data_IF_876024202912
#
_entry.id   IF_876024202912
#
_cell.length_a   1.000
_cell.length_b   1.000
_cell.length_c   1.000
_cell.angle_alpha   90.00
_cell.angle_beta   90.00
_cell.angle_gamma   90.00
#
_symmetry.space_group_name_H-M   'P 1'
#
loop_
_entity.id
_entity.type
_entity.pdbx_description
1 polymer ?
#
# COMPACT_ATOMS: atom_id res chain seq x y z
N UNK A 1 18.42 68.88 6.96
CA UNK A 1 17.57 68.24 6.02
C UNK A 1 17.49 67.10 6.76
N UNK A 2 16.12 66.65 7.19
CA UNK A 2 15.79 65.23 7.69
C UNK A 2 16.22 63.92 7.07
N UNK A 3 17.09 62.86 7.39
CA UNK A 3 17.39 61.73 6.52
C UNK A 3 16.67 60.72 7.39
N UNK A 4 15.53 60.03 6.78
CA UNK A 4 14.52 59.28 7.63
C UNK A 4 15.47 57.74 7.32
N UNK A 5 15.56 56.81 8.28
CA UNK A 5 16.02 55.00 7.58
C UNK A 5 14.63 54.29 7.67
N UNK A 6 14.63 53.49 6.85
CA UNK A 6 13.65 52.74 6.50
C UNK A 6 14.16 51.65 7.30
N UNK A 7 13.15 51.02 8.65
CA UNK A 7 13.71 49.39 8.58
C UNK A 7 12.78 48.58 8.70
N UNK A 8 12.97 47.45 7.37
CA UNK A 8 12.58 46.68 7.01
C UNK A 8 12.42 45.58 8.11
N UNK A 9 11.37 45.16 8.73
CA UNK A 9 11.32 44.10 9.79
C UNK A 9 11.13 42.76 8.98
N UNK A 10 11.85 42.02 9.25
CA UNK A 10 11.68 40.41 8.59
C UNK A 10 10.35 39.77 7.96
N UNK A 11 10.57 38.37 7.55
CA UNK A 11 10.32 37.24 7.66
C UNK A 11 11.32 36.24 7.35
N UNK A 12 11.49 35.61 8.70
CA UNK A 12 12.08 34.53 9.08
C UNK A 12 11.43 33.15 8.02
N UNK A 13 11.65 32.11 7.54
CA UNK A 13 10.34 30.82 7.40
C UNK A 13 10.54 29.81 8.63
N UNK A 14 9.77 30.15 9.34
CA UNK A 14 9.37 28.88 10.73
C UNK A 14 8.12 28.32 10.20
N UNK A 15 8.37 26.97 10.39
CA UNK A 15 7.22 26.35 10.75
C UNK A 15 5.99 26.16 10.74
N UNK A 16 5.53 25.70 10.00
CA UNK A 16 3.79 26.12 10.01
C UNK A 16 3.30 24.87 10.06
N UNK A 17 3.32 24.57 11.62
CA UNK A 17 2.19 23.33 12.54
C UNK A 17 2.06 23.48 13.55
N UNK A 18 2.17 24.69 14.46
CA UNK A 18 2.18 24.90 15.89
C UNK A 18 1.13 26.32 16.03
N UNK A 19 0.60 26.87 14.86
CA UNK A 19 0.05 28.16 14.97
C UNK A 19 -1.50 27.48 15.01
N UNK A 20 -2.23 26.56 14.70
CA UNK A 20 -3.87 26.38 15.23
C UNK A 20 -4.33 26.34 16.05
N UNK A 21 -3.26 25.51 16.80
CA UNK A 21 -4.21 24.83 18.19
C UNK A 21 -4.14 26.12 19.14
N UNK A 22 -3.03 26.97 18.87
CA UNK A 22 -2.75 28.26 19.70
C UNK A 22 -4.28 29.22 19.54
N UNK A 23 -4.64 29.48 18.55
CA UNK A 23 -6.24 30.70 18.04
C UNK A 23 -7.08 29.43 18.46
N UNK A 24 -7.67 28.35 18.43
CA UNK A 24 -8.39 27.49 19.16
C UNK A 24 -8.52 27.36 20.59
N UNK A 25 -7.75 27.65 21.03
CA UNK A 25 -7.62 27.82 22.70
C UNK A 25 -7.96 28.74 22.98
N UNK A 26 -7.83 30.12 22.65
CA UNK A 26 -8.32 31.32 22.91
C UNK A 26 -9.90 31.47 22.71
N UNK A 27 -10.41 30.66 21.97
CA UNK A 27 -11.84 31.18 21.36
C UNK A 27 -12.97 30.41 22.22
N UNK A 28 -11.91 29.16 22.29
CA UNK A 28 -13.08 28.19 24.11
C UNK A 28 -12.91 28.44 25.34
N UNK A 29 -12.27 29.92 25.66
CA UNK A 29 -11.65 30.64 27.21
C UNK A 29 -13.43 31.39 27.25
N UNK A 30 -14.43 31.78 26.68
CA UNK A 30 -15.39 32.70 26.94
C UNK A 30 -16.93 32.09 26.94
N UNK A 31 -16.50 30.58 27.00
CA UNK A 31 -17.78 29.27 27.06
C UNK A 31 -17.30 29.21 28.36
N UNK A 32 -17.71 29.82 29.72
CA UNK A 32 -17.34 29.12 31.37
C UNK A 32 -17.87 27.74 31.32
N UNK A 33 -17.29 26.60 30.96
CA UNK A 33 -17.91 25.30 31.16
C UNK A 33 -17.09 25.04 32.42
N UNK A 34 -17.87 23.91 33.10
CA UNK A 34 -16.95 23.42 34.27
C UNK A 34 -15.72 22.64 33.88
N UNK A 35 -14.78 22.54 34.48
CA UNK A 35 -12.94 21.84 34.59
C UNK A 35 -13.40 20.74 35.53
N UNK A 36 -14.60 19.47 34.85
CA UNK A 36 -14.31 18.29 35.20
C UNK A 36 -13.26 17.34 34.08
N UNK A 37 -12.85 16.34 34.48
CA UNK A 37 -11.42 15.78 33.52
C UNK A 37 -11.91 15.17 32.88
N UNK A 38 -13.52 14.75 33.03
CA UNK A 38 -13.98 13.64 31.71
C UNK A 38 -15.68 14.65 30.96
N UNK A 39 -15.60 15.76 30.65
CA UNK A 39 -16.74 16.65 30.45
C UNK A 39 -16.77 16.23 28.74
N UNK A 40 -18.26 16.12 28.39
CA UNK A 40 -18.35 16.10 26.83
C UNK A 40 -17.95 16.71 25.53
N UNK A 41 -17.25 17.97 25.91
CA UNK A 41 -16.41 18.47 25.20
C UNK A 41 -15.01 17.72 24.82
N UNK A 42 -14.25 17.21 26.05
CA UNK A 42 -13.36 16.27 25.93
C UNK A 42 -13.15 14.70 25.18
N UNK A 43 -14.52 14.26 25.38
CA UNK A 43 -15.07 13.40 24.43
C UNK A 43 -14.99 13.56 22.75
N UNK A 44 -15.51 15.01 22.36
CA UNK A 44 -15.68 15.11 21.11
C UNK A 44 -14.24 15.94 20.81
N UNK A 45 -13.32 16.60 21.15
CA UNK A 45 -12.12 16.35 21.11
C UNK A 45 -11.16 15.51 20.49
N UNK A 46 -11.48 14.24 21.59
CA UNK A 46 -10.50 12.90 21.50
C UNK A 46 -11.08 12.16 20.37
N UNK A 47 -12.36 12.02 19.90
CA UNK A 47 -13.23 11.68 18.71
C UNK A 47 -12.69 12.55 17.89
N UNK A 48 -12.69 13.89 17.55
CA UNK A 48 -12.04 14.55 16.68
C UNK A 48 -10.68 14.25 16.28
N UNK A 49 -9.84 13.99 17.11
CA UNK A 49 -8.29 13.36 17.56
C UNK A 49 -8.13 12.82 16.76
N UNK A 50 -9.20 11.26 17.18
CA UNK A 50 -8.99 10.06 16.31
C UNK A 50 -9.51 9.86 15.22
N UNK A 51 -10.39 10.75 14.70
CA UNK A 51 -10.86 11.16 12.86
C UNK A 51 -9.65 11.90 12.33
N UNK A 52 -9.31 12.63 13.04
CA UNK A 52 -7.82 13.19 12.21
C UNK A 52 -6.32 13.19 12.47
N UNK A 53 -6.75 11.78 13.49
CA UNK A 53 -5.17 10.96 13.35
C UNK A 53 -5.50 9.38 12.96
N UNK A 54 -6.44 8.73 12.30
CA UNK A 54 -7.02 7.79 11.76
C UNK A 54 -5.63 7.70 10.14
N UNK A 55 -5.14 7.10 9.76
CA UNK A 55 -4.58 7.21 8.61
C UNK A 55 -5.30 6.80 7.16
N UNK A 56 -5.77 8.12 6.44
CA UNK A 56 -6.99 7.50 5.53
C UNK A 56 -6.26 6.10 4.25
N UNK A 57 -6.97 4.93 4.22
CA UNK A 57 -6.82 4.49 3.76
C UNK A 57 -6.37 4.93 2.52
N UNK A 58 -5.02 5.19 2.05
CA UNK A 58 -4.49 5.68 0.80
C UNK A 58 -4.46 4.76 -0.16
N UNK A 59 -5.84 4.85 -0.97
CA UNK A 59 -5.22 4.34 -2.48
C UNK A 59 -4.03 5.58 -3.07
N UNK A 60 -2.77 4.72 -2.99
CA UNK A 60 -1.42 5.58 -3.67
C UNK A 60 -1.32 5.39 -4.66
N UNK A 61 -2.21 6.13 -5.57
CA UNK A 61 -2.74 6.42 -7.24
C UNK A 61 -2.96 7.59 -7.85
N UNK A 62 -3.29 8.64 -6.67
CA UNK A 62 -3.09 10.01 -7.64
C UNK A 62 -2.65 11.24 -6.74
N UNK A 63 -1.08 11.16 -7.27
CA UNK A 63 -0.66 12.68 -7.18
C UNK A 63 -1.78 13.35 -8.13
N UNK A 64 -2.49 14.39 -7.68
CA UNK A 64 -3.58 15.25 -8.27
C UNK A 64 -3.03 16.42 -9.52
N UNK A 65 -2.37 15.85 -9.89
CA UNK A 65 -1.80 16.33 -10.81
C UNK A 65 -2.07 15.52 -12.39
N UNK A 66 -1.63 16.33 -13.80
CA UNK A 66 -2.15 15.58 -15.07
C UNK A 66 -1.39 14.80 -15.20
N UNK A 67 -1.66 13.47 -16.32
CA UNK A 67 -1.60 12.03 -15.96
C UNK A 67 0.00 12.19 -16.43
N UNK A 68 1.29 11.77 -15.83
CA UNK A 68 2.52 11.95 -16.68
C UNK A 68 2.44 10.71 -17.92
N UNK A 69 3.47 11.00 -19.12
CA UNK A 69 3.51 10.16 -19.90
C UNK A 69 5.05 9.27 -19.49
N UNK A 70 4.34 7.78 -19.24
CA UNK A 70 5.57 7.42 -18.78
C UNK A 70 6.00 6.50 -20.61
N UNK A 71 7.12 6.40 -20.33
CA UNK A 71 8.55 5.98 -21.12
C UNK A 71 8.78 4.72 -20.40
N UNK A 72 9.39 3.46 -21.07
CA UNK A 72 9.58 2.44 -20.71
C UNK A 72 11.43 2.34 -20.47
N UNK A 73 12.38 3.07 -21.24
CA UNK A 73 13.45 3.40 -20.80
C UNK A 73 13.87 5.16 -21.73
N UNK A 74 15.32 5.39 -21.14
CA UNK A 74 15.81 6.76 -21.26
C UNK A 74 16.46 6.88 -22.62
N UNK A 75 16.31 5.71 -23.41
CA UNK A 75 16.50 5.32 -24.53
C UNK A 75 15.45 6.15 -25.39
N UNK A 76 14.37 5.25 -25.31
CA UNK A 76 13.48 6.03 -25.72
C UNK A 76 13.08 7.14 -26.05
N UNK A 77 13.46 7.73 -24.63
CA UNK A 77 12.88 10.03 -25.07
C UNK A 77 14.18 9.95 -25.99
N UNK A 78 15.51 9.58 -25.93
CA UNK A 78 16.69 9.86 -26.50
C UNK A 78 16.10 9.90 -28.57
N UNK A 79 15.61 8.28 -28.59
CA UNK A 79 15.12 8.38 -30.11
C UNK A 79 13.71 9.73 -30.05
N UNK A 80 13.23 9.77 -29.56
CA UNK A 80 11.90 10.39 -29.78
C UNK A 80 12.63 11.72 -30.24
N UNK A 81 13.58 12.67 -29.49
CA UNK A 81 14.16 13.66 -29.86
C UNK A 81 15.07 13.44 -31.37
N UNK A 82 15.76 12.51 -31.47
CA UNK A 82 16.74 12.09 -32.74
C UNK A 82 15.29 11.75 -34.00
N UNK A 83 14.36 11.79 -33.60
CA UNK A 83 13.40 11.54 -34.94
C UNK A 83 12.54 12.88 -35.18
N UNK A 84 12.32 13.52 -34.45
CA UNK A 84 12.08 14.91 -34.49
C UNK A 84 13.23 15.62 -34.76
N UNK A 85 14.12 15.34 -34.82
CA UNK A 85 15.38 16.27 -35.61
C UNK A 85 15.38 15.77 -37.04
N UNK A 86 15.36 14.87 -37.47
CA UNK A 86 15.44 13.86 -38.23
C UNK A 86 14.54 14.20 -39.46
N UNK A 87 13.26 14.79 -38.63
CA UNK A 87 11.97 15.17 -39.67
C UNK A 87 11.82 16.48 -39.50
N UNK A 88 12.09 17.40 -38.53
CA UNK A 88 12.72 18.48 -39.04
C UNK A 88 13.65 18.73 -39.95
N UNK A 89 14.50 18.38 -39.91
CA UNK A 89 16.17 18.65 -40.92
C UNK A 89 15.57 18.07 -42.25
N UNK A 90 14.77 16.91 -42.12
CA UNK A 90 13.98 16.99 -43.47
C UNK A 90 13.03 17.49 -44.56
N UNK A 91 12.37 18.17 -43.23
CA UNK A 91 11.48 19.33 -43.56
C UNK A 91 12.02 20.70 -44.13
N UNK A 92 13.00 21.23 -43.51
CA UNK A 92 13.81 22.07 -43.70
C UNK A 92 14.87 21.71 -45.14
N UNK A 93 15.58 20.99 -45.78
CA UNK A 93 15.93 20.62 -46.80
C UNK A 93 14.70 20.48 -47.62
N UNK A 94 13.38 20.29 -47.43
CA UNK A 94 12.74 20.38 -48.68
C UNK A 94 11.71 21.46 -48.90
N UNK A 95 11.65 22.28 -47.47
CA UNK A 95 11.33 23.31 -47.93
C UNK A 95 12.22 24.52 -48.55
N UNK A 96 13.63 24.30 -48.04
CA UNK A 96 14.60 25.15 -48.33
C UNK A 96 16.03 24.05 -49.36
N UNK A 97 15.89 24.20 -50.18
CA UNK A 97 16.62 23.23 -51.19
C UNK A 97 18.19 23.95 -51.46
N UNK A 98 18.94 23.10 -51.25
CA UNK A 98 20.02 24.09 -50.98
C UNK A 98 20.89 24.35 -52.03
N UNK A 99 21.08 25.97 -52.42
CA UNK A 99 21.57 26.56 -53.63
C UNK A 99 22.87 25.67 -54.56
N UNK A 100 22.10 25.69 -55.34
CA UNK A 100 23.42 25.14 -56.89
C UNK A 100 25.08 26.10 -56.59
N UNK A 101 24.82 27.33 -55.79
CA UNK A 101 25.81 28.14 -56.19
C UNK A 101 26.74 28.43 -54.75
N UNK A 102 26.83 27.50 -53.56
CA UNK A 102 27.99 26.95 -53.11
C UNK A 102 28.39 27.86 -51.81
N UNK A 103 27.22 28.95 -51.87
CA UNK A 103 26.98 30.00 -51.11
C UNK A 103 26.77 29.65 -49.58
N UNK A 104 26.90 29.58 -48.67
CA UNK A 104 26.59 29.18 -47.70
C UNK A 104 25.18 29.60 -47.16
N UNK A 105 24.07 29.05 -47.13
CA UNK A 105 22.65 29.12 -46.86
C UNK A 105 22.83 30.04 -45.29
N UNK A 106 22.83 31.21 -45.25
CA UNK A 106 22.66 31.89 -43.73
C UNK A 106 21.71 31.95 -43.21
N UNK A 107 20.61 32.25 -44.08
CA UNK A 107 18.98 31.79 -43.37
C UNK A 107 18.54 30.52 -43.36
N UNK A 108 18.74 29.66 -44.20
CA UNK A 108 18.26 28.38 -43.36
C UNK A 108 19.71 27.63 -42.37
N UNK A 109 21.01 27.84 -42.38
CA UNK A 109 21.88 27.36 -41.26
C UNK A 109 21.08 28.84 -39.76
N UNK A 110 20.60 29.59 -39.85
CA UNK A 110 19.98 30.31 -38.53
C UNK A 110 18.34 29.50 -38.50
N UNK A 111 17.72 29.48 -39.54
CA UNK A 111 16.44 28.93 -38.92
C UNK A 111 16.82 27.54 -38.53
N UNK A 112 17.83 27.13 -38.86
CA UNK A 112 18.09 25.08 -38.22
C UNK A 112 18.63 25.28 -36.91
N UNK A 113 19.33 26.47 -36.52
CA UNK A 113 19.35 26.75 -35.34
C UNK A 113 18.46 27.34 -34.15
N UNK A 114 17.21 28.06 -35.11
CA UNK A 114 16.20 28.28 -34.12
C UNK A 114 15.22 27.19 -34.07
N UNK A 115 14.92 26.08 -34.81
CA UNK A 115 14.46 24.64 -34.89
C UNK A 115 14.83 23.85 -33.55
N UNK A 116 16.16 23.66 -33.54
CA UNK A 116 17.08 22.56 -32.95
C UNK A 116 16.70 23.58 -31.53
N UNK A 117 17.15 24.68 -31.52
CA UNK A 117 16.77 25.73 -29.72
C UNK A 117 15.21 25.53 -29.43
N UNK A 118 13.91 25.37 -30.42
CA UNK A 118 12.56 25.16 -30.11
C UNK A 118 12.31 24.10 -29.93
N UNK A 119 13.67 22.75 -30.38
CA UNK A 119 12.85 21.03 -29.97
C UNK A 119 13.31 21.37 -28.19
N UNK A 120 14.34 21.59 -28.26
CA UNK A 120 15.58 21.87 -26.81
C UNK A 120 14.38 22.01 -25.74
N UNK A 121 13.82 23.30 -26.17
CA UNK A 121 12.88 23.58 -25.30
C UNK A 121 11.70 23.25 -25.08
N UNK A 122 11.36 22.47 -25.89
CA UNK A 122 9.98 21.66 -25.83
C UNK A 122 10.49 20.80 -25.24
N UNK A 123 11.10 19.69 -25.57
CA UNK A 123 11.60 18.43 -24.53
C UNK A 123 12.37 18.98 -23.23
N UNK A 124 12.93 19.82 -23.02
CA UNK A 124 12.60 20.59 -21.38
C UNK A 124 11.59 20.24 -20.68
N UNK A 125 10.70 21.60 -21.43
CA UNK A 125 9.42 21.78 -20.77
C UNK A 125 8.51 20.21 -20.49
N UNK A 126 8.79 19.28 -21.33
CA UNK A 126 8.01 18.20 -21.44
C UNK A 126 8.63 17.30 -20.26
N UNK A 127 9.83 17.50 -20.10
CA UNK A 127 10.59 16.50 -18.85
C UNK A 127 9.62 16.34 -17.70
N UNK A 128 9.13 17.34 -17.02
CA UNK A 128 8.64 17.32 -15.62
C UNK A 128 7.16 16.70 -16.06
N UNK A 129 6.52 16.05 -17.09
CA UNK A 129 5.50 15.75 -17.61
C UNK A 129 5.64 14.13 -17.61
N UNK A 130 6.90 13.69 -17.33
CA UNK A 130 7.67 12.27 -18.24
C UNK A 130 7.96 11.62 -16.86
N UNK A 131 7.46 10.52 -16.96
CA UNK A 131 8.09 9.11 -16.22
C UNK A 131 9.00 8.35 -16.84
N UNK A 132 9.73 7.49 -15.93
CA UNK A 132 10.87 6.64 -16.99
C UNK A 132 10.27 5.40 -15.66
N UNK A 133 9.95 4.32 -15.69
CA UNK A 133 9.60 3.21 -15.21
C UNK A 133 8.95 3.59 -13.83
N UNK A 134 8.19 5.11 -13.52
CA UNK A 134 7.51 5.40 -12.64
C UNK A 134 8.64 6.10 -11.42
N UNK A 135 9.65 6.36 -12.04
CA UNK A 135 10.86 7.57 -11.63
C UNK A 135 10.44 8.71 -12.26
N UNK A 136 10.64 9.75 -11.52
CA UNK A 136 10.12 11.33 -12.57
C UNK A 136 11.94 11.37 -13.43
N UNK A 137 11.12 11.77 -14.90
CA UNK A 137 12.49 12.29 -15.78
C UNK A 137 13.37 13.45 -15.29
N UNK A 138 14.77 13.83 -15.27
CA UNK A 138 15.15 15.01 -15.15
C UNK A 138 16.05 15.42 -16.21
N UNK A 139 15.86 16.38 -16.89
CA UNK A 139 16.30 17.41 -18.31
C UNK A 139 17.11 17.27 -18.34
N UNK A 140 18.61 17.49 -17.23
CA UNK A 140 19.77 17.53 -16.82
C UNK A 140 20.53 16.18 -17.59
N UNK A 141 19.77 15.10 -17.41
CA UNK A 141 20.11 13.57 -17.82
C UNK A 141 20.31 13.74 -19.35
N UNK A 142 19.60 14.54 -20.15
CA UNK A 142 19.05 14.34 -21.72
C UNK A 142 20.07 15.84 -22.24
N UNK A 143 19.76 16.60 -21.71
CA UNK A 143 20.27 17.89 -21.62
C UNK A 143 21.63 18.26 -21.03
N UNK A 144 23.00 18.11 -21.63
CA UNK A 144 24.29 18.91 -20.88
C UNK A 144 23.96 20.86 -21.36
N UNK A 145 24.04 21.08 -19.43
CA UNK A 145 23.81 22.59 -19.50
C UNK A 145 24.98 23.11 -20.98
N UNK A 146 24.74 23.81 -21.85
CA UNK A 146 25.66 24.58 -22.59
C UNK A 146 26.67 25.48 -22.13
N UNK A 147 27.82 24.93 -21.80
CA UNK A 147 28.92 26.05 -21.10
C UNK A 147 29.35 26.89 -22.46
N UNK A 148 28.99 27.72 -21.99
CA UNK A 148 29.05 29.37 -23.21
C UNK A 148 30.06 28.76 -24.52
N UNK A 149 30.04 28.78 -25.25
CA UNK A 149 30.81 29.01 -26.65
C UNK A 149 30.68 27.46 -28.02
N UNK A 150 29.76 27.02 -27.68
CA UNK A 150 30.05 25.77 -28.91
C UNK A 150 28.15 25.56 -29.40
N UNK A 151 27.17 26.19 -30.20
CA UNK A 151 25.92 26.27 -30.70
C UNK A 151 25.77 24.89 -31.38
N UNK A 152 26.64 23.95 -31.16
CA UNK A 152 26.22 22.46 -31.37
C UNK A 152 25.29 21.77 -30.34
N UNK A 153 24.05 21.19 -30.89
CA UNK A 153 23.13 20.15 -30.50
C UNK A 153 23.68 19.99 -29.29
N UNK A 154 23.05 19.70 -27.60
CA UNK A 154 23.72 18.54 -26.84
C UNK A 154 23.24 17.39 -26.77
N UNK A 155 22.90 17.00 -27.50
CA UNK A 155 22.38 15.66 -27.44
C UNK A 155 22.99 14.61 -28.41
N UNK A 156 24.26 13.93 -28.19
CA UNK A 156 24.98 13.02 -28.72
C UNK A 156 24.10 11.95 -30.07
N UNK A 157 24.99 12.53 -31.11
CA UNK A 157 24.01 11.42 -32.47
C UNK A 157 23.96 10.31 -31.89
N UNK A 158 22.95 9.74 -32.49
CA UNK A 158 22.49 8.31 -31.98
C UNK A 158 23.93 7.71 -32.36
N UNK A 159 24.26 6.66 -31.51
CA UNK A 159 25.47 5.43 -32.01
C UNK A 159 25.07 4.71 -32.91
N UNK A 160 25.79 4.98 -34.21
CA UNK A 160 25.97 3.47 -34.84
C UNK A 160 26.55 2.80 -33.95
N UNK A 161 25.78 1.44 -34.49
CA UNK A 161 26.37 0.02 -33.56
C UNK A 161 27.89 -0.03 -33.03
N UNK A 162 28.83 0.14 -33.84
CA UNK A 162 30.17 0.42 -33.82
C UNK A 162 30.69 1.13 -32.34
N UNK A 163 30.28 1.86 -32.14
CA UNK A 163 30.06 3.00 -31.19
C UNK A 163 29.74 2.80 -29.86
N UNK A 164 28.52 2.05 -29.82
CA UNK A 164 27.61 2.06 -28.85
C UNK A 164 28.58 1.05 -27.75
N UNK A 165 29.89 0.68 -27.70
CA UNK A 165 30.37 -0.56 -26.18
C UNK A 165 31.16 0.39 -25.61
N UNK A 166 30.44 1.92 -24.71
CA UNK A 166 31.12 2.26 -24.16
C UNK A 166 31.06 1.64 -22.88
N UNK A 167 32.20 1.17 -22.06
CA UNK A 167 32.15 0.42 -20.84
C UNK A 167 32.32 1.78 -19.49
N UNK A 168 31.17 1.38 -18.81
CA UNK A 168 31.66 2.05 -17.71
C UNK A 168 33.19 1.68 -17.65
N UNK A 169 33.89 2.87 -17.09
CA UNK A 169 35.20 2.56 -16.06
C UNK A 169 34.94 2.18 -15.05
N UNK A 170 35.64 0.90 -14.71
CA UNK A 170 35.47 0.06 -13.26
C UNK A 170 35.52 0.84 -12.40
N UNK A 171 34.53 0.46 -11.05
CA UNK A 171 34.52 1.28 -10.12
C UNK A 171 34.70 0.54 -8.99
N UNK A 172 35.78 0.70 -8.26
CA UNK A 172 36.83 -0.38 -7.23
C UNK A 172 35.94 -0.40 -6.01
N UNK A 173 34.75 1.04 -5.61
CA UNK A 173 34.57 1.30 -4.56
C UNK A 173 32.78 0.23 -4.80
N UNK A 174 32.17 0.44 -5.83
CA UNK A 174 31.01 -0.17 -5.86
C UNK A 174 31.20 -1.65 -6.03
N UNK A 175 32.68 -2.16 -6.06
CA UNK A 175 32.84 -3.67 -6.31
C UNK A 175 33.25 -3.74 -4.93
N UNK A 176 33.80 -2.89 -3.96
CA UNK A 176 34.12 -3.40 -2.48
C UNK A 176 32.80 -3.60 -2.11
N UNK A 177 31.45 -2.65 -2.28
CA UNK A 177 30.66 -2.71 -1.58
C UNK A 177 30.11 -4.01 -1.91
N UNK A 178 29.46 -4.33 -3.07
CA UNK A 178 29.07 -5.39 -3.90
C UNK A 178 30.01 -7.04 -2.91
N UNK A 179 31.45 -6.94 -3.05
CA UNK A 179 31.69 -7.80 -1.82
C UNK A 179 31.51 -8.16 -0.43
N UNK A 180 31.15 -7.06 0.47
CA UNK A 180 31.26 -6.78 1.82
C UNK A 180 29.35 -7.03 1.23
N UNK A 181 28.73 -6.65 0.57
CA UNK A 181 27.36 -7.07 0.52
C UNK A 181 27.06 -8.71 0.25
N UNK A 182 27.59 -9.38 -0.34
CA UNK A 182 27.87 -10.94 -0.54
C UNK A 182 28.55 -11.05 0.63
N UNK A 183 29.52 -10.71 1.22
CA UNK A 183 30.23 -11.22 2.55
C UNK A 183 28.72 -11.31 3.87
N UNK A 184 27.88 -10.42 3.51
CA UNK A 184 27.23 -10.46 4.53
C UNK A 184 25.68 -10.77 4.06
N UNK A 185 25.51 -11.43 3.10
CA UNK A 185 24.14 -11.96 2.62
C UNK A 185 24.27 -13.68 3.16
N UNK A 186 25.96 -14.31 3.10
CA UNK A 186 26.67 -15.51 3.47
C UNK A 186 26.64 -15.86 4.85
N UNK A 187 26.80 -14.24 5.61
CA UNK A 187 26.26 -14.89 7.23
C UNK A 187 25.06 -14.81 7.70
N UNK A 188 24.41 -13.77 6.70
CA UNK A 188 22.91 -14.03 7.12
C UNK A 188 22.46 -15.55 7.08
N UNK A 189 21.83 -15.56 5.96
CA UNK A 189 22.37 -17.26 5.44
C UNK A 189 22.47 -18.15 6.46
N UNK A 190 24.02 -18.20 6.83
CA UNK A 190 24.35 -19.33 8.51
C UNK A 190 22.91 -18.78 9.35
N UNK A 191 22.91 -17.59 9.80
CA UNK A 191 21.93 -16.96 10.99
C UNK A 191 21.01 -17.68 11.21
N UNK A 192 20.43 -17.91 9.42
CA UNK A 192 18.98 -17.85 9.67
C UNK A 192 19.23 -19.38 9.01
N UNK A 193 19.85 -20.35 9.18
CA UNK A 193 19.78 -21.42 9.38
C UNK A 193 20.08 -22.10 10.45
N UNK A 194 20.90 -21.54 11.25
CA UNK A 194 21.20 -21.67 12.61
C UNK A 194 19.93 -21.99 13.43
N UNK A 195 19.52 -20.65 13.42
CA UNK A 195 18.04 -20.02 13.99
C UNK A 195 16.80 -21.06 13.53
N UNK A 196 16.74 -21.54 12.15
CA UNK A 196 15.40 -22.80 11.54
C UNK A 196 16.24 -24.16 12.50
N UNK A 197 17.61 -24.45 12.97
CA UNK A 197 17.89 -25.39 13.68
C UNK A 197 17.30 -25.32 15.12
N UNK A 198 17.69 -24.37 15.71
CA UNK A 198 17.62 -23.98 17.10
C UNK A 198 16.12 -23.71 17.55
N UNK A 199 15.27 -22.61 16.93
CA UNK A 199 14.12 -22.02 17.28
C UNK A 199 13.02 -23.53 17.05
N UNK A 200 12.70 -23.90 16.28
CA UNK A 200 11.67 -24.76 16.88
C UNK A 200 11.48 -25.56 18.04
N UNK A 201 12.84 -26.50 18.07
CA UNK A 201 12.96 -27.59 18.94
C UNK A 201 12.76 -26.51 20.51
N UNK A 202 13.30 -25.15 21.19
CA UNK A 202 13.16 -24.24 21.62
C UNK A 202 12.09 -23.78 22.34
N UNK A 203 11.02 -23.23 20.83
CA UNK A 203 9.73 -23.23 21.28
C UNK A 203 8.68 -24.28 21.83
N UNK A 204 8.87 -25.08 21.29
CA UNK A 204 7.87 -26.39 21.79
C UNK A 204 8.39 -26.80 22.95
N UNK A 205 9.71 -26.65 23.32
CA UNK A 205 9.91 -26.95 24.69
C UNK A 205 9.44 -26.58 25.85
N UNK A 206 9.82 -25.10 25.32
CA UNK A 206 8.63 -24.04 26.46
C UNK A 206 7.35 -24.56 26.39
N UNK A 207 6.30 -24.47 25.10
CA UNK A 207 4.97 -24.55 25.11
C UNK A 207 4.74 -26.01 25.89
N UNK A 208 5.34 -27.38 25.72
CA UNK A 208 5.53 -28.19 26.50
C UNK A 208 5.45 -28.09 28.00
N UNK A 209 6.52 -27.44 28.58
CA UNK A 209 6.86 -27.09 29.99
C UNK A 209 5.56 -26.12 30.33
N UNK A 210 4.79 -25.26 29.26
CA UNK A 210 3.68 -24.14 29.78
C UNK A 210 2.76 -25.57 29.90
N UNK A 211 2.46 -26.31 29.09
CA UNK A 211 0.76 -26.89 29.41
C UNK A 211 1.44 -28.26 30.36
N UNK A 212 2.29 -28.69 30.84
CA UNK A 212 2.52 -29.06 31.80
C UNK A 212 2.27 -28.41 33.40
N UNK A 213 3.08 -27.45 32.98
CA UNK A 213 2.53 -26.42 34.33
C UNK A 213 0.93 -26.10 34.88
N UNK A 214 0.46 -26.01 33.65
CA UNK A 214 -1.05 -26.16 33.19
C UNK A 214 -1.88 -27.27 34.14
N UNK A 215 -1.52 -28.26 33.26
CA UNK A 215 -1.99 -29.44 33.76
C UNK A 215 -1.74 -29.83 35.28
N UNK A 216 -0.95 -29.52 35.73
CA UNK A 216 -0.32 -29.98 37.17
C UNK A 216 -1.36 -28.64 38.29
N UNK A 217 -1.65 -27.94 37.31
CA UNK A 217 -2.39 -26.91 38.07
C UNK A 217 -4.29 -27.11 38.33
N UNK A 218 -4.36 -27.74 37.13
CA UNK A 218 -5.85 -28.38 36.74
C UNK A 218 -5.78 -29.54 37.53
N UNK A 219 -5.01 -30.46 37.78
CA UNK A 219 -4.67 -31.76 38.62
C UNK A 219 -5.03 -31.34 39.77
N UNK A 220 -4.38 -30.20 39.92
CA UNK A 220 -4.30 -30.04 42.12
C UNK A 220 -5.29 -29.24 42.11
N UNK A 221 -6.77 -28.46 41.40
CA UNK A 221 -7.77 -28.18 41.88
C UNK A 221 -8.96 -29.33 41.82
N UNK A 222 -8.48 -29.63 40.83
CA UNK A 222 -9.17 -31.53 40.88
C UNK A 222 -8.98 -31.97 42.02
N UNK A 223 -8.28 -32.24 42.22
CA UNK A 223 -7.97 -33.13 43.46
C UNK A 223 -7.78 -32.57 44.86
N UNK A 224 -7.80 -31.20 44.82
CA UNK A 224 -8.54 -30.24 45.68
C UNK A 224 -10.13 -29.95 46.42
N UNK A 225 -10.41 -30.26 44.80
CA UNK A 225 -12.26 -30.50 44.75
C UNK A 225 -12.84 -31.47 45.33
N UNK A 226 -12.40 -32.64 44.77
CA UNK A 226 -12.69 -34.03 45.49
C UNK A 226 -12.21 -34.15 46.27
N UNK A 227 -11.51 -33.68 47.70
CA UNK A 227 -10.75 -33.91 48.64
C UNK A 227 -11.91 -33.22 49.42
N UNK A 228 -12.77 -32.02 49.12
CA UNK A 228 -13.22 -31.23 49.80
C UNK A 228 -14.75 -31.52 49.51
N UNK A 229 -15.30 -32.54 48.40
CA UNK A 229 -16.39 -33.43 48.42
C UNK A 229 -16.21 -34.27 48.90
N UNK A 230 -15.07 -35.37 49.17
CA UNK A 230 -14.75 -36.25 50.09
C UNK A 230 -15.25 -36.11 52.08
N UNK A 231 -14.63 -34.70 52.28
CA UNK A 231 -14.28 -34.27 53.61
C UNK A 231 -15.95 -33.60 53.92
N UNK A 232 -16.67 -33.52 53.24
CA UNK A 232 -18.24 -32.60 53.91
C UNK A 232 -18.67 -32.05 53.10
N UNK A 233 -19.52 -33.00 52.24
CA UNK A 233 -21.28 -32.72 51.57
C UNK A 233 -21.53 -33.93 50.42
N UNK A 234 -21.77 -34.81 51.30
CA UNK A 234 -23.15 -35.61 50.22
C UNK A 234 -23.89 -35.32 49.99
N UNK A 235 -23.96 -34.32 48.83
CA UNK A 235 -25.19 -33.68 48.02
C UNK A 235 -25.54 -34.90 47.06
N UNK A 236 -26.74 -35.14 46.55
CA UNK A 236 -27.21 -36.53 45.83
C UNK A 236 -26.13 -36.47 44.43
N UNK A 237 -25.76 -37.79 44.41
CA UNK A 237 -24.90 -38.06 43.03
C UNK A 237 -24.49 -37.63 42.02
N UNK A 238 -26.14 -36.46 41.51
CA UNK A 238 -26.09 -36.41 40.43
C UNK A 238 -25.33 -34.43 40.06
N UNK A 239 -25.15 -34.02 41.77
CA UNK A 239 -24.88 -32.48 41.57
C UNK A 239 -23.63 -31.75 42.21
N UNK A 240 -22.86 -33.37 42.46
CA UNK A 240 -21.49 -32.82 42.65
C UNK A 240 -20.51 -32.78 41.45
N UNK A 241 -21.01 -32.90 40.46
CA UNK A 241 -20.39 -33.07 39.29
C UNK A 241 -20.87 -32.07 38.40
N UNK A 242 -22.05 -31.10 38.60
CA UNK A 242 -22.39 -29.73 38.06
C UNK A 242 -21.58 -28.41 38.30
N UNK A 243 -21.36 -29.19 39.88
CA UNK A 243 -20.58 -27.72 40.63
C UNK A 243 -19.17 -27.56 40.29
N UNK A 244 -18.83 -28.71 39.58
CA UNK A 244 -17.14 -28.84 38.75
C UNK A 244 -17.02 -28.33 37.78
N UNK A 245 -18.09 -28.11 37.05
CA UNK A 245 -18.15 -27.87 35.95
C UNK A 245 -18.69 -26.35 35.93
N UNK A 246 -17.50 -25.29 35.39
CA UNK A 246 -18.50 -24.13 35.13
C UNK A 246 -19.11 -24.32 34.16
N UNK A 247 -20.73 -23.22 33.87
CA UNK A 247 -21.53 -23.53 33.07
C UNK A 247 -20.88 -23.48 31.50
N UNK A 248 -21.03 -23.98 30.78
CA UNK A 248 -20.53 -24.30 29.26
C UNK A 248 -20.76 -22.83 28.52
N UNK A 249 -20.21 -22.42 28.08
CA UNK A 249 -20.58 -21.00 27.53
C UNK A 249 -21.78 -20.59 26.79
N UNK A 250 -22.08 -22.22 25.81
CA UNK A 250 -23.00 -22.04 24.78
C UNK A 250 -24.19 -23.32 24.67
N UNK A 251 -24.17 -23.67 26.44
CA UNK A 251 -24.95 -25.03 26.35
C UNK A 251 -26.54 -24.72 26.13
N UNK A 252 -27.46 -23.37 26.48
CA UNK A 252 -28.35 -23.40 26.29
C UNK A 252 -29.10 -22.77 24.69
N UNK A 253 -27.79 -22.77 24.00
CA UNK A 253 -27.79 -22.73 22.23
C UNK A 253 -27.72 -23.73 21.54
N UNK A 254 -27.15 -24.52 22.18
CA UNK A 254 -26.63 -26.31 21.74
C UNK A 254 -28.22 -26.77 22.12
N UNK A 255 -29.21 -26.86 23.25
CA UNK A 255 -30.09 -27.36 23.91
C UNK A 255 -31.17 -26.56 23.12
N UNK A 256 -31.20 -25.06 22.22
CA UNK A 256 -32.34 -25.05 21.93
C UNK A 256 -32.86 -25.53 20.73
N UNK A 257 -31.18 -25.68 19.89
CA UNK A 257 -31.22 -25.89 18.37
C UNK A 257 -31.50 -27.20 18.24
N UNK A 258 -31.13 -28.33 19.40
CA UNK A 258 -31.63 -29.93 19.15
C UNK A 258 -32.91 -29.79 19.79
N UNK A 259 -33.62 -29.06 20.24
CA UNK A 259 -34.97 -29.26 20.76
C UNK A 259 -35.78 -28.97 19.41
N UNK A 260 -35.15 -27.59 18.57
CA UNK A 260 -35.73 -27.19 17.12
C UNK A 260 -35.52 -28.13 16.48
N UNK A 261 -34.26 -28.87 16.08
CA UNK A 261 -34.39 -30.07 15.53
C UNK A 261 -35.17 -31.58 15.78
N UNK A 262 -35.50 -31.67 16.83
CA UNK A 262 -36.14 -32.90 17.04
C UNK A 262 -37.90 -32.63 16.88
N UNK A 263 -38.21 -31.13 17.42
CA UNK A 263 -39.88 -30.94 17.31
C UNK A 263 -39.94 -30.88 15.25
N UNK A 264 -38.93 -30.41 14.57
CA UNK A 264 -39.23 -30.14 13.45
C UNK A 264 -39.09 -31.80 12.37
N UNK A 265 -38.10 -32.36 12.73
CA UNK A 265 -38.42 -33.92 13.23
C UNK A 265 -39.83 -34.49 13.24
N UNK A 266 -40.43 -33.98 14.16
CA UNK A 266 -41.53 -34.76 14.94
C UNK A 266 -42.73 -34.36 13.93
N UNK A 267 -42.54 -33.05 13.09
CA UNK A 267 -43.36 -32.33 12.19
C UNK A 267 -43.35 -33.20 11.00
N UNK A 268 -42.05 -33.40 10.64
CA UNK A 268 -41.94 -33.66 9.12
C UNK A 268 -42.25 -35.50 9.43
N UNK A 269 -42.40 -36.26 10.16
CA UNK A 269 -42.56 -37.61 10.08
C UNK A 269 -44.28 -37.41 10.22
N UNK A 270 -45.08 -36.46 11.58
CA UNK A 270 -46.73 -36.51 11.10
C UNK A 270 -47.17 -35.77 9.92
N UNK A 271 -46.28 -35.53 8.98
CA UNK A 271 -47.11 -34.58 7.24
C UNK A 271 -46.49 -35.14 6.32
N UNK A 272 -45.63 -35.92 6.12
CA UNK A 272 -45.37 -37.11 5.60
C UNK A 272 -46.26 -38.18 5.21
N UNK A 273 -46.87 -38.64 5.70
CA UNK A 273 -47.79 -39.48 5.13
C UNK A 273 -49.39 -38.83 4.36
N UNK A 274 -49.46 -37.91 4.31
CA UNK A 274 -50.52 -36.93 4.05
C UNK A 274 -49.87 -35.96 2.59
N UNK A 275 -48.35 -35.96 2.61
CA UNK A 275 -48.12 -35.08 1.39
C UNK A 275 -48.14 -36.57 0.90
N UNK A 276 -47.48 -37.62 0.65
CA UNK A 276 -47.60 -38.81 0.27
C UNK A 276 -48.84 -39.45 -0.54
N UNK A 277 -49.51 -39.51 0.05
CA UNK A 277 -50.87 -39.18 0.38
C UNK A 277 -51.56 -38.09 -1.16
N UNK A 278 -51.33 -37.00 -0.95
CA UNK A 278 -51.42 -35.99 -2.23
C UNK A 278 -50.58 -36.55 -3.37
N UNK A 279 -49.77 -37.05 -3.20
CA UNK A 279 -48.69 -36.75 -4.02
C UNK A 279 -49.31 -38.24 -4.98
N UNK A 280 -49.92 -39.37 -4.65
CA UNK A 280 -50.58 -40.87 -5.01
C UNK A 280 -51.98 -40.43 -5.74
N UNK A 281 -52.39 -39.35 -5.06
CA UNK A 281 -53.58 -39.06 -5.78
C UNK A 281 -53.55 -38.34 -6.99
N UNK A 282 -52.65 -37.23 -7.19
CA UNK A 282 -52.34 -36.42 -8.74
C UNK A 282 -51.46 -37.21 -9.02
N UNK A 283 -50.86 -38.53 -8.92
CA UNK A 283 -50.36 -39.47 -9.83
C UNK A 283 -51.20 -40.32 -10.03
N UNK A 284 -52.23 -40.69 -9.83
CA UNK A 284 -53.45 -41.93 -10.28
C UNK A 284 -54.65 -40.83 -11.03
N UNK A 285 -54.96 -39.22 -10.57
CA UNK A 285 -55.26 -38.48 -11.81
C UNK A 285 -54.77 -38.32 -12.84
N UNK A 286 -53.42 -38.08 -13.07
CA UNK A 286 -52.78 -37.63 -14.01
C UNK A 286 -52.64 -39.01 -15.43
N UNK A 287 -52.97 -40.40 -14.68
CA UNK A 287 -52.72 -41.60 -15.27
C UNK A 287 -54.13 -41.56 -15.81
N UNK A 288 -55.04 -41.34 -15.26
CA UNK A 288 -56.68 -40.69 -15.87
C UNK A 288 -56.69 -40.67 -17.05
N UNK A 289 -56.03 -38.82 -16.92
CA UNK A 289 -56.33 -37.91 -18.42
C UNK A 289 -55.22 -38.40 -19.11
N UNK A 290 -54.40 -38.84 -19.14
CA UNK A 290 -53.55 -39.42 -19.84
C UNK A 290 -54.19 -40.20 -21.02
N UNK A 291 -54.64 -41.65 -20.06
CA UNK A 291 -55.04 -42.96 -21.05
C UNK A 291 -56.64 -42.51 -21.35
N UNK A 292 -57.55 -41.23 -21.53
CA UNK A 292 -58.38 -40.93 -22.27
C UNK A 292 -58.78 -40.17 -23.43
N UNK A 293 -57.12 -39.81 -23.76
CA UNK A 293 -56.80 -39.47 -24.79
C UNK A 293 -56.21 -40.92 -25.84
#
# INVERSE_FOLDING_TARGET
>A
MRVYPQKSYLIVGMESHHSIAAVYSLWLGEAGWPAGRDGPGIRLVKAMKDLLSSPPLMDDGEDGGPRRIELASHKDFAFLIANVRAAAAEHLHAAFPPQSNGGEDELRNEIEAIVDSYIDRTFTLAVPNLSINGLPANAADFFKPSRSGSRKSSIPPMPSEEASISYEPFDAEKRARVAALVSQEEALLEQVAAMKRAVPAGVAAKVAAQLDDAATRDDAQLQGALDAAATGRALDGGDALLLLLPPLERQEGVEERFRGAVDALGRLKRDMPSVVAKMERARVAGEYVRDER
#
